data_IF_164858048923
#
_entry.id   IF_164858048923
#
_cell.length_a   1.000
_cell.length_b   1.000
_cell.length_c   1.000
_cell.angle_alpha   90.00
_cell.angle_beta   90.00
_cell.angle_gamma   90.00
#
_symmetry.space_group_name_H-M   'P 1'
#
loop_
_entity.id
_entity.type
_entity.pdbx_description
1 polymer ?
#
# COMPACT_ATOMS: atom_id res chain seq x y z
N UNK A 1 -16.36 -26.83 -35.07
CA UNK A 1 -15.62 -26.75 -33.77
C UNK A 1 -15.31 -24.97 -33.81
N UNK A 2 -15.95 -24.21 -32.60
CA UNK A 2 -15.50 -23.11 -32.42
C UNK A 2 -14.28 -23.18 -31.82
N UNK A 3 -12.85 -22.38 -32.42
CA UNK A 3 -11.75 -22.64 -31.54
C UNK A 3 -11.95 -21.44 -30.62
N UNK A 4 -11.90 -22.23 -29.51
CA UNK A 4 -11.80 -21.36 -27.92
C UNK A 4 -10.82 -20.60 -28.20
N UNK A 5 -11.21 -19.22 -28.18
CA UNK A 5 -9.84 -17.96 -27.87
C UNK A 5 -9.30 -18.34 -26.69
N UNK A 6 -8.03 -17.91 -26.53
CA UNK A 6 -6.81 -18.30 -25.70
C UNK A 6 -7.42 -17.15 -24.39
N UNK A 7 -7.32 -17.84 -23.16
CA UNK A 7 -7.90 -16.89 -22.02
C UNK A 7 -6.83 -15.20 -22.17
N UNK A 8 -7.62 -14.25 -22.49
CA UNK A 8 -6.58 -12.94 -22.34
C UNK A 8 -5.56 -12.85 -21.49
N UNK A 9 -4.28 -12.68 -21.53
CA UNK A 9 -3.14 -12.37 -20.12
C UNK A 9 -3.74 -11.44 -19.16
N UNK A 10 -3.86 -11.52 -18.01
CA UNK A 10 -3.94 -11.11 -17.33
C UNK A 10 -2.83 -9.77 -17.26
N UNK A 11 -3.76 -8.15 -17.21
CA UNK A 11 -2.51 -7.69 -17.60
C UNK A 11 -2.81 -6.63 -16.12
N UNK A 12 -1.82 -5.34 -16.73
CA UNK A 12 -0.96 -5.18 -14.70
C UNK A 12 -2.13 -4.92 -14.66
N UNK A 13 -3.40 -3.88 -14.46
CA UNK A 13 -4.34 -3.39 -13.44
C UNK A 13 -5.08 -4.44 -13.00
N UNK A 14 -5.47 -5.71 -13.75
CA UNK A 14 -6.18 -6.46 -13.19
C UNK A 14 -5.01 -7.61 -12.24
N UNK A 15 -3.74 -7.39 -12.27
CA UNK A 15 -3.01 -7.77 -11.21
C UNK A 15 -3.12 -7.08 -9.81
N UNK A 16 -2.87 -5.43 -10.32
CA UNK A 16 -3.15 -5.00 -9.35
C UNK A 16 -4.54 -4.75 -8.40
N UNK A 17 -5.66 -4.68 -9.33
CA UNK A 17 -6.91 -4.84 -8.45
C UNK A 17 -6.96 -5.96 -7.66
N UNK A 18 -6.43 -7.33 -8.34
CA UNK A 18 -7.13 -8.36 -7.51
C UNK A 18 -6.11 -8.28 -6.24
N UNK A 19 -4.53 -7.69 -6.40
CA UNK A 19 -3.53 -7.93 -5.29
C UNK A 19 -4.24 -6.73 -3.85
N UNK A 20 -5.09 -5.66 -4.71
CA UNK A 20 -5.54 -4.64 -3.59
C UNK A 20 -6.55 -5.26 -2.56
N UNK A 21 -7.51 -6.02 -4.18
CA UNK A 21 -8.69 -6.69 -3.20
C UNK A 21 -8.55 -7.58 -2.33
N UNK A 22 -7.57 -8.41 -2.19
CA UNK A 22 -6.99 -9.55 -1.40
C UNK A 22 -6.25 -8.78 0.28
N UNK A 23 -5.66 -7.94 -0.52
CA UNK A 23 -5.26 -7.15 0.91
C UNK A 23 -6.66 -6.40 1.75
N UNK A 24 -7.72 -5.93 0.83
CA UNK A 24 -9.00 -5.20 1.68
C UNK A 24 -9.26 -6.32 2.37
N UNK A 25 -9.97 -7.88 1.52
CA UNK A 25 -10.54 -8.80 2.01
C UNK A 25 -10.02 -9.49 3.66
N UNK A 26 -8.86 -9.03 3.50
CA UNK A 26 -8.32 -9.62 5.36
C UNK A 26 -9.01 -8.45 6.19
N UNK A 27 -9.35 -7.37 6.00
CA UNK A 27 -10.13 -6.27 6.92
C UNK A 27 -11.12 -6.69 6.81
N UNK A 28 -11.83 -7.32 5.64
CA UNK A 28 -13.49 -7.50 5.93
C UNK A 28 -13.58 -8.92 6.60
N UNK A 29 -12.42 -9.36 6.54
CA UNK A 29 -12.56 -10.92 7.28
C UNK A 29 -12.40 -10.66 9.24
N UNK A 30 -11.56 -9.72 9.40
CA UNK A 30 -11.12 -8.99 10.64
C UNK A 30 -12.34 -8.55 11.29
N UNK A 31 -12.63 -7.74 10.44
CA UNK A 31 -14.33 -6.82 10.77
C UNK A 31 -15.40 -7.69 11.23
N UNK A 32 -15.57 -8.95 9.98
CA UNK A 32 -16.59 -9.76 10.71
C UNK A 32 -16.62 -10.33 12.19
N UNK A 33 -14.92 -10.66 12.41
CA UNK A 33 -15.18 -11.64 13.81
C UNK A 33 -15.23 -10.46 14.75
N UNK A 34 -15.38 -9.30 14.47
CA UNK A 34 -15.90 -8.26 15.59
C UNK A 34 -17.40 -7.94 15.58
N UNK A 35 -18.27 -7.97 14.03
CA UNK A 35 -19.37 -7.67 13.91
C UNK A 35 -20.29 -8.49 14.91
N UNK A 36 -19.74 -9.69 15.39
CA UNK A 36 -20.56 -10.60 16.39
C UNK A 36 -20.75 -10.13 17.60
N UNK A 37 -19.72 -8.77 17.71
CA UNK A 37 -19.49 -8.40 19.43
C UNK A 37 -20.38 -6.68 19.50
N UNK A 38 -20.10 -6.04 18.19
CA UNK A 38 -20.77 -4.43 17.41
C UNK A 38 -21.76 -5.11 17.07
N UNK A 39 -23.40 -4.63 17.51
CA UNK A 39 -24.42 -4.83 16.70
C UNK A 39 -24.85 -3.20 15.98
N UNK A 40 -24.29 -2.25 15.96
CA UNK A 40 -24.68 -1.22 15.05
C UNK A 40 -24.52 -1.27 13.34
N UNK A 41 -25.66 -0.91 12.45
CA UNK A 41 -25.81 -1.05 11.16
C UNK A 41 -24.37 0.04 10.57
N UNK A 42 -24.26 1.20 11.15
CA UNK A 42 -23.45 2.06 11.32
C UNK A 42 -21.83 1.53 10.86
N UNK A 43 -21.52 0.73 11.91
CA UNK A 43 -19.92 -0.52 11.77
C UNK A 43 -20.20 -1.29 10.85
N UNK A 44 -21.16 -1.89 10.46
CA UNK A 44 -21.57 -2.96 9.23
C UNK A 44 -21.89 -2.46 7.52
N UNK A 45 -22.27 -1.55 7.84
CA UNK A 45 -22.45 -1.08 6.57
C UNK A 45 -21.33 -0.76 5.64
N UNK A 46 -20.24 -0.08 5.96
CA UNK A 46 -18.58 -0.09 5.51
C UNK A 46 -18.28 -1.26 5.05
N UNK A 47 -18.33 -2.27 6.02
CA UNK A 47 -17.73 -3.56 5.71
C UNK A 47 -18.48 -4.44 4.68
N UNK A 48 -19.94 -4.13 4.61
CA UNK A 48 -20.43 -4.93 3.47
C UNK A 48 -20.21 -4.45 2.10
N UNK A 49 -20.08 -2.68 2.47
CA UNK A 49 -19.66 -2.68 1.41
C UNK A 49 -18.33 -2.51 0.54
N UNK A 50 -17.16 -2.95 1.48
CA UNK A 50 -16.13 -3.31 0.90
C UNK A 50 -16.13 -4.53 0.23
N UNK A 51 -16.80 -5.48 0.88
CA UNK A 51 -17.24 -7.04 0.53
C UNK A 51 -17.62 -7.13 -1.00
N UNK A 52 -18.56 -6.30 -0.99
CA UNK A 52 -19.05 -6.25 -2.44
C UNK A 52 -18.53 -5.31 -3.18
N UNK A 53 -17.57 -4.84 -2.78
CA UNK A 53 -16.57 -4.03 -4.02
C UNK A 53 -15.26 -5.16 -4.12
N UNK A 54 -15.47 -5.86 -3.70
CA UNK A 54 -13.95 -6.91 -3.46
C UNK A 54 -14.67 -7.97 -4.64
N UNK A 55 -16.07 -8.40 -4.30
CA UNK A 55 -16.34 -9.37 -5.06
C UNK A 55 -16.58 -8.92 -6.67
N UNK A 56 -17.20 -7.24 -7.24
CA UNK A 56 -17.17 -7.09 -8.09
C UNK A 56 -15.65 -6.69 -8.61
N UNK A 57 -14.65 -6.15 -7.80
CA UNK A 57 -13.58 -6.40 -8.26
C UNK A 57 -12.78 -7.72 -9.19
N UNK A 58 -13.32 -8.53 -8.38
CA UNK A 58 -12.67 -9.90 -8.74
C UNK A 58 -13.47 -10.65 -9.68
N UNK A 59 -14.45 -10.29 -10.11
CA UNK A 59 -15.63 -10.57 -11.54
C UNK A 59 -14.70 -9.50 -12.54
N UNK A 60 -14.31 -8.54 -12.45
CA UNK A 60 -13.91 -7.90 -13.44
C UNK A 60 -12.63 -6.67 -13.10
N UNK A 61 -11.34 -7.96 -12.90
CA UNK A 61 -10.49 -6.90 -12.50
C UNK A 61 -9.59 -5.87 -12.80
N UNK A 62 -9.78 -6.18 -14.44
CA UNK A 62 -9.42 -5.15 -15.58
C UNK A 62 -10.13 -4.00 -15.58
N UNK A 63 -11.24 -3.23 -14.94
CA UNK A 63 -12.16 -2.48 -14.68
C UNK A 63 -11.90 -1.30 -13.71
N UNK A 64 -11.46 -0.03 -14.40
CA UNK A 64 -10.89 1.25 -13.82
C UNK A 64 -12.31 1.62 -12.87
N UNK A 65 -13.26 1.46 -12.92
CA UNK A 65 -14.10 1.75 -12.16
C UNK A 65 -14.76 0.74 -11.02
N UNK A 66 -14.22 -0.31 -11.18
CA UNK A 66 -14.18 -1.67 -10.46
C UNK A 66 -12.92 -1.17 -9.16
N UNK A 67 -11.98 -0.41 -9.77
CA UNK A 67 -10.91 -0.36 -9.18
C UNK A 67 -11.23 1.09 -8.18
N UNK A 68 -11.49 1.62 -8.57
CA UNK A 68 -12.21 2.79 -8.10
C UNK A 68 -13.41 3.08 -6.99
N UNK A 69 -13.83 1.75 -7.07
CA UNK A 69 -15.22 1.39 -6.18
C UNK A 69 -14.74 0.95 -4.77
N UNK A 70 -13.76 -0.10 -4.99
CA UNK A 70 -12.77 -0.88 -4.34
C UNK A 70 -12.13 -0.30 -3.42
N UNK A 71 -11.64 1.03 -4.68
CA UNK A 71 -10.89 1.94 -2.93
C UNK A 71 -11.39 2.52 -2.42
N UNK A 72 -13.05 3.39 -2.70
CA UNK A 72 -13.39 4.29 -1.93
C UNK A 72 -13.71 3.31 -1.19
N UNK A 73 -14.64 2.11 -0.98
CA UNK A 73 -14.99 1.51 -0.14
C UNK A 73 -13.94 1.05 0.66
N UNK A 74 -12.54 0.90 0.60
CA UNK A 74 -11.14 0.77 1.39
C UNK A 74 -10.99 1.74 2.60
N UNK A 75 -11.22 3.39 1.62
CA UNK A 75 -11.21 4.13 2.76
C UNK A 75 -12.08 4.35 3.24
N UNK A 76 -13.12 4.21 3.12
CA UNK A 76 -14.82 4.43 4.07
C UNK A 76 -14.38 3.27 5.01
N UNK A 77 -14.38 2.16 4.75
CA UNK A 77 -13.91 1.36 6.59
C UNK A 77 -12.53 1.64 6.62
N UNK A 78 -11.54 2.15 6.08
CA UNK A 78 -10.22 2.49 6.85
C UNK A 78 -10.79 3.52 7.68
N UNK A 79 -11.52 4.38 7.20
CA UNK A 79 -11.77 5.40 8.15
C UNK A 79 -13.39 5.68 9.68
N UNK A 80 -13.97 4.84 8.77
CA UNK A 80 -15.14 4.30 10.18
C UNK A 80 -14.59 3.45 11.00
N UNK A 81 -14.36 2.15 10.55
CA UNK A 81 -13.82 0.99 11.88
C UNK A 81 -12.49 1.00 12.13
N UNK A 82 -11.64 2.01 11.56
CA UNK A 82 -9.80 1.50 11.48
C UNK A 82 -9.56 0.42 11.18
N UNK A 83 -8.20 0.39 10.68
CA UNK A 83 -7.75 -0.85 10.50
C UNK A 83 -6.66 -1.80 11.58
N UNK A 84 -7.07 -2.85 11.34
CA UNK A 84 -6.43 -3.73 12.29
C UNK A 84 -4.84 -4.50 11.79
N UNK A 85 -4.46 -3.51 10.79
CA UNK A 85 -2.99 -3.64 10.40
C UNK A 85 -2.05 -2.97 10.58
N UNK A 86 -0.73 -2.98 10.78
CA UNK A 86 0.33 -2.40 10.79
C UNK A 86 0.44 -1.38 10.05
N UNK A 87 -0.31 -1.62 8.40
CA UNK A 87 -0.31 -1.40 7.00
C UNK A 87 -1.04 -0.62 7.32
N UNK A 88 -2.38 -0.20 7.96
CA UNK A 88 -2.95 0.68 7.95
C UNK A 88 -3.04 1.79 7.32
N UNK A 89 -2.01 2.63 7.20
CA UNK A 89 -1.33 3.92 6.87
C UNK A 89 -1.17 3.68 5.12
N UNK A 90 -0.66 2.51 5.53
CA UNK A 90 0.47 2.25 3.69
C UNK A 90 -1.22 1.57 2.87
N UNK A 91 -2.43 1.13 3.89
CA UNK A 91 -3.86 0.34 2.85
C UNK A 91 -4.19 1.34 3.00
N UNK A 92 -4.66 2.62 3.61
CA UNK A 92 -5.54 4.02 3.34
C UNK A 92 -4.55 4.93 2.41
N UNK A 93 -2.97 5.02 2.21
CA UNK A 93 -2.73 5.49 1.25
C UNK A 93 -2.66 4.79 -0.21
N UNK A 94 -2.79 3.38 -0.20
CA UNK A 94 -3.19 3.20 -1.26
C UNK A 94 -4.37 3.31 -1.88
N UNK A 95 -5.34 3.18 -0.96
CA UNK A 95 -6.57 3.53 -1.44
C UNK A 95 -6.82 5.10 -1.97
N UNK A 96 -6.10 6.22 -0.99
CA UNK A 96 -6.60 7.94 -1.52
C UNK A 96 -5.42 7.61 -2.85
N UNK A 97 -4.50 6.86 -3.24
CA UNK A 97 -3.80 7.14 -4.37
C UNK A 97 -4.76 6.75 -6.01
N UNK A 98 -5.14 5.11 -5.15
CA UNK A 98 -6.31 4.86 -6.30
C UNK A 98 -7.57 5.79 -6.39
N UNK A 99 -8.13 6.57 -5.73
CA UNK A 99 -8.87 7.66 -5.70
C UNK A 99 -8.94 8.33 -6.83
N UNK A 100 -7.21 9.28 -6.15
CA UNK A 100 -6.65 10.55 -6.68
C UNK A 100 -6.62 9.73 -8.41
N UNK A 101 -5.72 8.87 -8.65
CA UNK A 101 -5.34 8.59 -10.14
C UNK A 101 -6.78 8.20 -10.65
N UNK A 102 -7.88 7.82 -10.20
CA UNK A 102 -8.94 7.44 -10.71
C UNK A 102 -10.28 8.71 -10.55
N UNK A 103 -10.10 9.57 -9.84
CA UNK A 103 -10.98 10.79 -9.95
C UNK A 103 -11.27 11.26 -11.59
N UNK A 104 -12.19 11.98 -11.64
CA UNK A 104 -12.66 12.77 -12.79
C UNK A 104 -13.09 11.74 -13.80
N UNK A 105 -13.06 10.45 -13.86
CA UNK A 105 -13.35 9.18 -15.22
C UNK A 105 -14.26 8.29 -14.82
N UNK A 106 -15.36 8.44 -13.60
CA UNK A 106 -16.17 7.35 -13.64
C UNK A 106 -16.98 7.47 -13.98
N UNK A 107 -17.53 8.35 -15.15
CA UNK A 107 -18.79 9.02 -15.66
C UNK A 107 -18.77 8.56 -17.53
N UNK A 108 -17.52 8.05 -17.93
CA UNK A 108 -18.00 7.98 -19.40
C UNK A 108 -17.97 6.36 -19.44
N UNK A 109 -19.08 6.22 -19.44
CA UNK A 109 -19.54 4.94 -19.94
C UNK A 109 -20.22 5.29 -21.84
N UNK A 110 -19.83 5.55 -22.61
CA UNK A 110 -20.39 5.34 -24.09
C UNK A 110 -19.51 5.50 -25.44
N UNK A 111 -20.03 4.54 -26.02
CA UNK A 111 -19.12 5.02 -27.60
C UNK A 111 -18.95 3.63 -28.07
N UNK A 112 -18.83 2.61 -28.44
CA UNK A 112 -18.92 1.81 -29.25
C UNK A 112 -18.62 2.19 -30.77
N UNK A 113 -17.09 2.59 -30.96
CA UNK A 113 -16.94 2.60 -32.35
C UNK A 113 -14.95 1.97 -32.04
N UNK A 114 -14.46 2.03 -33.52
CA UNK A 114 -13.20 1.23 -33.60
C UNK A 114 -12.28 2.64 -33.31
N UNK A 115 -12.38 3.98 -32.94
CA UNK A 115 -11.79 4.93 -31.92
C UNK A 115 -11.74 4.60 -31.34
N UNK A 116 -13.10 4.11 -30.14
CA UNK A 116 -13.05 3.88 -28.84
C UNK A 116 -12.12 2.72 -28.29
N UNK A 117 -11.63 2.05 -29.32
CA UNK A 117 -10.84 0.63 -28.46
C UNK A 117 -9.62 1.76 -28.34
N UNK A 118 -8.78 2.51 -29.23
CA UNK A 118 -8.14 3.40 -29.21
C UNK A 118 -7.80 4.29 -28.26
N UNK A 119 -9.01 4.62 -27.98
CA UNK A 119 -9.37 5.99 -27.06
C UNK A 119 -9.38 5.62 -25.63
N UNK A 120 -9.48 3.86 -25.64
CA UNK A 120 -10.34 3.15 -23.94
C UNK A 120 -8.50 2.91 -23.59
N UNK A 121 -7.77 2.04 -24.56
CA UNK A 121 -6.72 1.93 -24.48
C UNK A 121 -5.55 3.29 -23.90
N UNK A 122 -5.66 4.32 -24.50
CA UNK A 122 -4.96 5.87 -23.99
C UNK A 122 -5.48 6.19 -22.85
N UNK A 123 -6.60 5.96 -22.39
CA UNK A 123 -7.31 6.23 -21.26
C UNK A 123 -6.92 5.37 -20.41
N UNK A 124 -6.84 4.14 -20.67
CA UNK A 124 -6.21 3.35 -19.66
C UNK A 124 -4.55 3.44 -19.63
N UNK A 125 -3.88 3.89 -20.53
CA UNK A 125 -2.49 3.78 -20.18
C UNK A 125 -2.51 5.11 -19.32
N UNK A 126 -3.04 6.49 -19.69
CA UNK A 126 -3.35 7.53 -18.74
C UNK A 126 -3.34 7.03 -17.24
N UNK A 127 -4.69 6.08 -16.71
CA UNK A 127 -4.69 5.94 -15.65
C UNK A 127 -3.63 4.81 -15.22
N UNK A 128 -3.44 4.13 -15.84
CA UNK A 128 -1.51 3.63 -14.95
C UNK A 128 -0.58 4.30 -14.79
N UNK A 129 -0.41 5.31 -15.34
CA UNK A 129 0.80 6.18 -15.18
C UNK A 129 0.33 7.07 -14.08
N UNK A 130 -0.77 7.54 -13.97
CA UNK A 130 -1.25 8.14 -12.63
C UNK A 130 -1.12 7.37 -11.74
N UNK A 131 -1.75 6.15 -11.84
CA UNK A 131 -1.35 5.36 -10.69
C UNK A 131 0.00 5.31 -9.78
N UNK A 132 0.62 5.11 -10.92
CA UNK A 132 1.92 4.84 -10.98
C UNK A 132 2.52 5.80 -9.87
N UNK A 133 2.30 7.03 -10.84
CA UNK A 133 2.70 8.55 -9.67
C UNK A 133 2.17 9.14 -8.81
N UNK A 134 0.79 8.39 -8.10
CA UNK A 134 0.26 8.49 -7.37
C UNK A 134 0.92 7.63 -6.35
N UNK A 135 0.93 6.51 -6.23
CA UNK A 135 1.14 5.35 -5.22
C UNK A 135 2.68 6.18 -5.38
N UNK A 136 3.97 5.76 -6.15
CA UNK A 136 5.11 6.65 -5.81
C UNK A 136 5.09 7.67 -4.83
N UNK A 137 4.57 8.82 -4.97
CA UNK A 137 4.42 10.04 -4.54
C UNK A 137 3.87 9.53 -2.80
N UNK A 138 2.84 8.82 -2.84
CA UNK A 138 2.24 8.68 -1.66
C UNK A 138 3.04 7.64 -0.97
N UNK A 139 4.32 6.49 -1.59
CA UNK A 139 5.16 5.81 -0.91
C UNK A 139 6.36 6.89 -0.06
N UNK A 140 6.84 7.64 -1.46
CA UNK A 140 7.49 8.74 -0.61
C UNK A 140 7.36 9.70 0.36
N UNK A 141 6.09 10.12 0.60
CA UNK A 141 5.66 10.73 1.51
C UNK A 141 5.55 10.01 2.98
N UNK A 142 5.00 9.02 2.98
CA UNK A 142 5.13 7.51 4.15
C UNK A 142 6.01 7.06 4.13
N UNK A 143 7.06 6.91 3.71
CA UNK A 143 8.55 6.44 4.24
C UNK A 143 9.38 7.60 4.45
N UNK A 144 9.41 8.83 3.94
CA UNK A 144 10.19 10.04 4.47
C UNK A 144 9.53 10.38 5.93
N UNK A 145 7.97 10.48 6.39
CA UNK A 145 7.52 10.68 7.58
C UNK A 145 7.98 9.82 8.38
N UNK A 146 7.75 8.46 8.10
CA UNK A 146 7.59 7.16 9.21
C UNK A 146 9.66 7.40 9.13
N UNK A 147 10.48 7.41 8.52
CA UNK A 147 11.20 7.75 8.56
C UNK A 147 12.55 8.99 9.71
N UNK A 148 11.19 10.05 9.42
CA UNK A 148 11.41 11.18 10.30
C UNK A 148 11.35 10.89 11.67
N UNK A 149 10.19 10.23 11.81
CA UNK A 149 9.20 9.83 13.17
C UNK A 149 10.49 8.58 13.90
N UNK A 150 11.37 8.14 13.26
CA UNK A 150 12.49 6.71 13.34
C UNK A 150 13.80 7.76 14.02
N UNK A 151 13.55 9.00 13.82
CA UNK A 151 14.82 9.42 14.42
C UNK A 151 14.76 10.12 15.78
N UNK A 152 13.59 9.74 16.16
CA UNK A 152 13.65 9.90 17.83
C UNK A 152 14.09 8.09 18.58
N UNK A 153 14.79 9.35 19.96
CA UNK A 153 15.91 8.19 20.68
C UNK A 153 15.13 6.92 20.79
N UNK A 154 13.81 6.87 21.47
CA UNK A 154 13.18 5.89 21.96
C UNK A 154 12.53 4.67 20.87
N UNK A 155 12.83 5.07 19.06
CA UNK A 155 12.59 3.98 18.14
C UNK A 155 14.02 3.41 18.27
N UNK A 156 14.88 3.78 19.13
CA UNK A 156 16.01 2.44 18.62
C UNK A 156 16.27 2.03 19.95
N UNK A 157 15.82 1.91 21.15
CA UNK A 157 15.46 1.29 21.83
C UNK A 157 15.08 -0.47 21.68
N UNK A 158 16.15 -1.54 21.66
CA UNK A 158 15.51 -3.21 20.97
C UNK A 158 13.89 -3.35 21.54
N UNK A 159 13.88 -3.10 22.75
CA UNK A 159 13.18 -3.56 24.11
C UNK A 159 11.49 -2.70 23.71
N UNK A 160 11.65 -1.90 22.80
CA UNK A 160 10.53 -1.01 22.18
C UNK A 160 9.85 -1.07 21.09
N UNK A 161 10.93 -1.35 20.39
CA UNK A 161 11.14 -1.04 18.31
C UNK A 161 10.10 -2.02 18.16
N UNK A 162 9.58 -1.42 17.22
CA UNK A 162 8.12 -2.43 16.70
C UNK A 162 9.01 -3.42 15.40
N UNK A 163 10.10 -2.76 14.78
CA UNK A 163 10.92 -3.87 14.35
C UNK A 163 11.39 -5.27 14.44
N UNK A 164 12.10 -5.03 15.76
CA UNK A 164 12.44 -6.06 16.93
C UNK A 164 11.22 -6.93 17.17
N UNK A 165 10.54 -6.44 17.81
CA UNK A 165 8.76 -6.79 18.12
C UNK A 165 8.55 -7.65 16.98
N UNK A 166 8.36 -7.47 16.05
CA UNK A 166 7.53 -8.04 14.57
C UNK A 166 8.76 -9.44 14.25
N UNK A 167 9.90 -8.96 14.20
CA UNK A 167 10.83 -10.23 13.67
C UNK A 167 10.82 -11.40 14.95
N UNK A 168 10.84 -10.85 16.19
CA UNK A 168 11.06 -12.09 16.87
C UNK A 168 9.70 -12.72 17.26
N UNK A 169 8.12 -12.41 16.82
CA UNK A 169 7.25 -12.85 16.55
C UNK A 169 7.15 -13.76 15.43
N UNK A 170 7.97 -13.08 14.36
CA UNK A 170 7.91 -13.77 12.99
C UNK A 170 8.58 -14.94 12.41
N UNK A 171 9.97 -14.73 13.68
CA UNK A 171 10.77 -16.32 14.34
C UNK A 171 9.91 -16.83 15.15
N UNK A 172 9.37 -16.52 15.47
CA UNK A 172 8.22 -17.89 16.70
C UNK A 172 7.53 -18.33 16.21
N UNK A 173 7.00 -17.35 15.23
CA UNK A 173 5.76 -18.29 14.39
C UNK A 173 6.58 -19.51 13.50
N UNK A 174 7.57 -18.96 12.92
CA UNK A 174 8.78 -20.51 12.31
C UNK A 174 9.09 -21.29 13.40
N UNK A 175 8.91 -21.43 14.48
CA UNK A 175 9.22 -22.32 15.41
C UNK A 175 10.81 -21.74 16.02
N UNK A 176 11.17 -20.88 15.28
CA UNK A 176 12.17 -20.52 16.07
C UNK A 176 12.57 -19.84 17.14
N UNK A 177 13.26 -19.82 18.51
CA UNK A 177 13.19 -18.94 19.57
C UNK A 177 14.21 -18.00 19.02
N UNK A 178 13.38 -17.13 20.00
CA UNK A 178 14.32 -15.33 20.27
C UNK A 178 15.69 -15.41 20.20
N UNK A 179 16.23 -16.68 21.51
CA UNK A 179 17.38 -16.90 22.17
C UNK A 179 18.40 -17.13 20.54
N UNK A 180 18.00 -17.24 19.68
CA UNK A 180 18.71 -17.50 18.12
C UNK A 180 19.59 -16.43 17.54
N UNK A 181 18.43 -15.25 17.88
CA UNK A 181 18.85 -14.13 17.01
C UNK A 181 20.04 -13.60 18.21
N UNK A 182 21.36 -12.76 17.67
CA UNK A 182 22.73 -12.20 18.70
C UNK A 182 21.93 -10.87 18.84
N UNK A 183 22.02 -10.46 20.06
CA UNK A 183 22.12 -9.33 20.61
C UNK A 183 22.54 -8.13 19.41
N UNK A 184 23.31 -8.36 19.33
CA UNK A 184 23.81 -7.29 17.94
C UNK A 184 23.23 -7.44 17.20
N UNK A 185 22.16 -8.08 16.50
CA UNK A 185 21.12 -8.16 15.67
C UNK A 185 20.12 -7.74 15.85
N UNK A 186 19.84 -7.86 16.97
CA UNK A 186 18.47 -6.99 17.69
C UNK A 186 19.07 -5.59 17.64
N UNK A 187 19.83 -5.09 18.01
CA UNK A 187 20.25 -3.62 18.58
C UNK A 187 20.31 -2.87 16.70
N UNK A 188 21.00 -3.78 16.13
CA UNK A 188 20.89 -2.90 14.63
C UNK A 188 19.50 -2.75 13.79
N UNK A 189 18.75 -3.78 14.39
CA UNK A 189 17.59 -4.22 13.49
C UNK A 189 16.82 -2.34 13.45
N UNK A 190 16.38 -1.63 14.50
CA UNK A 190 16.20 0.05 14.54
C UNK A 190 16.79 0.10 13.06
N UNK A 191 18.12 0.44 13.73
CA UNK A 191 18.96 1.42 12.75
C UNK A 191 19.13 1.25 11.30
N UNK A 192 18.92 -0.27 10.75
CA UNK A 192 18.58 -0.50 9.61
C UNK A 192 17.02 -0.28 8.54
N UNK A 193 16.06 -0.11 9.62
CA UNK A 193 14.87 0.03 9.48
C UNK A 193 14.87 1.90 8.85
N UNK A 194 15.35 1.99 10.00
CA UNK A 194 15.41 3.98 9.62
C UNK A 194 16.28 4.37 8.39
N UNK A 195 17.37 3.33 8.04
CA UNK A 195 18.51 3.51 7.27
C UNK A 195 17.20 3.46 5.85
N UNK A 196 16.63 2.31 5.93
CA UNK A 196 15.37 2.00 4.31
C UNK A 196 14.73 2.26 4.54
N UNK A 197 14.01 3.17 5.26
CA UNK A 197 12.94 4.01 5.62
C UNK A 197 13.28 5.63 4.78
N UNK A 198 14.28 6.01 5.44
CA UNK A 198 15.08 7.34 4.82
C UNK A 198 15.68 7.35 3.54
N UNK A 199 16.43 6.03 2.95
CA UNK A 199 17.20 5.28 1.52
C UNK A 199 15.80 5.48 0.84
N UNK A 200 15.08 4.54 0.98
CA UNK A 200 14.37 4.56 -0.30
C UNK A 200 13.25 5.61 -0.46
N UNK A 201 12.40 6.26 -0.23
CA UNK A 201 12.17 8.03 -1.34
C UNK A 201 13.23 8.35 -1.58
N UNK A 202 14.21 9.16 -1.84
CA UNK A 202 15.89 8.75 -2.38
C UNK A 202 15.97 8.41 -3.45
N UNK A 203 16.00 6.70 -3.53
CA UNK A 203 16.11 5.71 -4.21
C UNK A 203 15.05 6.36 -5.31
N UNK A 204 13.40 6.22 -4.75
CA UNK A 204 12.52 5.81 -5.61
C UNK A 204 12.17 7.24 -6.47
N UNK A 205 12.83 8.64 -6.05
CA UNK A 205 12.82 10.19 -6.47
C UNK A 205 13.90 9.49 -7.78
N UNK A 206 15.25 9.44 -7.24
CA UNK A 206 16.00 9.11 -8.35
C UNK A 206 15.43 8.94 -9.59
N UNK A 207 15.19 6.97 -9.08
CA UNK A 207 14.94 6.10 -10.09
C UNK A 207 13.63 6.20 -11.20
N UNK A 208 12.90 7.23 -10.48
CA UNK A 208 11.24 8.27 -10.90
C UNK A 208 12.07 9.22 -12.27
N UNK A 209 12.81 9.80 -11.54
CA UNK A 209 13.77 11.10 -13.00
C UNK A 209 14.52 10.36 -13.72
N UNK A 210 15.06 9.41 -13.55
CA UNK A 210 15.62 8.40 -14.72
C UNK A 210 14.78 7.52 -15.69
N UNK A 211 13.46 7.59 -15.24
CA UNK A 211 12.13 7.22 -16.30
C UNK A 211 11.57 8.39 -17.06
N UNK A 212 11.70 9.28 -16.32
CA UNK A 212 10.51 10.07 -16.59
C UNK A 212 11.45 11.38 -17.75
N UNK A 213 13.27 11.67 -17.63
CA UNK A 213 13.89 12.81 -17.88
C UNK A 213 14.80 11.93 -19.02
N UNK A 214 14.20 12.39 -20.43
CA UNK A 214 15.07 12.97 -21.48
C UNK A 214 15.93 14.23 -20.91
N UNK A 215 15.99 14.81 -19.75
CA UNK A 215 16.80 15.74 -19.43
C UNK A 215 18.23 15.48 -18.81
N UNK A 216 19.21 16.30 -19.75
CA UNK A 216 20.49 16.33 -19.48
C UNK A 216 20.11 17.10 -18.21
N UNK A 217 21.27 16.79 -17.16
CA UNK A 217 21.40 17.73 -16.18
C UNK A 217 22.39 18.71 -16.30
N UNK A 218 22.26 19.94 -16.31
CA UNK A 218 23.44 21.31 -17.18
C UNK A 218 24.99 20.92 -16.36
N UNK A 219 24.59 21.08 -15.02
CA UNK A 219 25.82 20.73 -14.02
C UNK A 219 26.83 19.71 -13.87
N UNK A 220 25.74 18.63 -14.47
CA UNK A 220 26.53 17.18 -14.75
C UNK A 220 27.26 16.93 -15.56
N UNK A 221 28.39 17.18 -16.29
CA UNK A 221 28.89 17.14 -17.32
C UNK A 221 29.54 15.25 -17.08
N UNK A 222 28.34 14.31 -16.78
CA UNK A 222 28.22 13.01 -17.03
C UNK A 222 28.61 12.85 -18.05
N UNK A 223 29.25 12.28 -18.83
CA UNK A 223 29.05 11.33 -20.22
C UNK A 223 27.62 10.64 -20.42
N UNK A 224 26.94 10.83 -21.97
CA UNK A 224 25.82 10.65 -22.66
C UNK A 224 25.90 8.77 -22.39
N UNK A 225 25.06 8.36 -21.46
CA UNK A 225 24.57 7.66 -21.33
C UNK A 225 23.51 7.44 -22.38
N UNK A 226 22.92 6.01 -23.79
CA UNK A 226 22.14 6.27 -25.00
C UNK A 226 21.04 6.35 -23.49
N UNK A 227 20.03 7.23 -24.11
CA UNK A 227 18.26 6.62 -23.40
C UNK A 227 17.67 5.55 -22.88
N UNK A 228 17.99 4.39 -24.12
CA UNK A 228 17.59 3.26 -24.04
C UNK A 228 18.26 2.73 -22.74
N UNK A 229 19.95 2.62 -22.00
CA UNK A 229 20.59 2.67 -21.28
C UNK A 229 20.23 2.55 -20.03
N UNK A 230 20.00 3.96 -20.10
CA UNK A 230 19.39 4.57 -18.58
C UNK A 230 17.97 4.19 -18.29
N UNK A 231 17.04 3.54 -18.99
CA UNK A 231 15.54 3.61 -19.20
C UNK A 231 15.35 1.86 -18.68
N UNK A 232 16.53 0.96 -18.70
CA UNK A 232 16.64 -0.27 -18.63
C UNK A 232 17.67 -0.34 -17.31
N UNK A 233 18.12 0.59 -16.71
CA UNK A 233 18.93 0.86 -15.57
C UNK A 233 18.15 1.10 -14.60
N UNK A 234 17.02 2.24 -15.36
CA UNK A 234 15.92 2.14 -14.08
C UNK A 234 14.72 1.57 -13.20
N UNK A 235 14.35 1.08 -14.62
CA UNK A 235 13.54 -0.65 -14.97
C UNK A 235 14.24 -1.38 -13.58
N UNK A 236 15.44 -1.71 -13.65
CA UNK A 236 16.22 -2.73 -12.99
C UNK A 236 16.04 -2.16 -11.52
N UNK A 237 16.15 -1.28 -11.36
CA UNK A 237 16.74 -0.43 -10.16
C UNK A 237 15.54 -0.55 -9.02
N UNK A 238 13.83 -0.11 -10.30
CA UNK A 238 12.87 -0.17 -9.17
C UNK A 238 11.91 -1.98 -9.49
N UNK A 239 12.55 -2.51 -9.98
CA UNK A 239 12.24 -3.94 -9.74
C UNK A 239 13.18 -4.43 -8.49
N UNK A 240 14.35 -3.67 -8.10
CA UNK A 240 15.20 -4.49 -7.20
C UNK A 240 14.38 -3.42 -5.70
N UNK A 241 14.05 -2.66 -6.19
CA UNK A 241 13.31 -1.70 -5.14
C UNK A 241 11.92 -2.03 -4.44
N UNK A 242 11.10 -2.94 -5.84
CA UNK A 242 9.74 -3.35 -5.43
C UNK A 242 10.07 -4.84 -4.98
N UNK A 243 11.15 -5.73 -5.23
CA UNK A 243 11.47 -7.27 -4.52
C UNK A 243 11.81 -6.65 -2.83
N UNK A 244 12.93 -5.88 -2.81
CA UNK A 244 13.40 -5.92 -1.68
C UNK A 244 12.09 -5.43 -0.69
N UNK A 245 11.71 -4.28 -0.68
CA UNK A 245 10.16 -3.34 -0.29
C UNK A 245 9.28 -4.98 -0.17
N UNK A 246 9.05 -5.12 -0.89
CA UNK A 246 8.31 -6.80 -0.70
C UNK A 246 8.68 -7.84 0.11
N UNK A 247 9.77 -8.08 -0.14
CA UNK A 247 10.77 -8.58 0.93
C UNK A 247 10.80 -8.30 2.40
N UNK A 248 10.62 -7.52 2.76
CA UNK A 248 10.90 -6.37 4.02
C UNK A 248 9.20 -6.61 4.62
N UNK A 249 8.64 -6.01 3.57
CA UNK A 249 7.02 -6.30 4.50
C UNK A 249 6.62 -7.51 4.25
N UNK A 250 7.37 -8.74 4.03
CA UNK A 250 6.64 -10.28 4.07
C UNK A 250 7.23 -10.54 5.50
N UNK A 251 8.17 -10.57 5.81
CA UNK A 251 9.14 -10.83 7.02
C UNK A 251 8.44 -9.98 8.15
N UNK A 252 7.40 -8.68 7.91
CA UNK A 252 7.67 -7.75 9.18
C UNK A 252 5.56 -8.32 9.13
N UNK A 253 5.13 -9.00 8.18
CA UNK A 253 3.48 -9.21 8.09
C UNK A 253 3.52 -10.71 8.45
N UNK A 254 4.33 -11.40 8.68
CA UNK A 254 4.15 -12.59 9.05
C UNK A 254 3.81 -12.95 10.69
N UNK A 255 3.95 -12.02 11.72
CA UNK A 255 3.80 -11.93 13.18
C UNK A 255 1.81 -11.14 13.21
N UNK A 256 1.16 -12.22 14.03
CA UNK A 256 0.22 -10.81 14.51
C UNK A 256 0.52 -9.30 14.93
N UNK A 257 0.33 -8.38 14.60
CA UNK A 257 0.04 -7.02 14.98
C UNK A 257 0.77 -6.79 16.46
N UNK A 258 1.18 -6.37 16.81
CA UNK A 258 1.20 -6.02 19.13
C UNK A 258 0.43 -5.16 18.70
N UNK A 259 -0.94 -5.84 19.01
CA UNK A 259 -1.95 -4.94 19.71
C UNK A 259 -1.79 -3.71 20.57
N UNK A 260 -0.94 -2.88 20.50
CA UNK A 260 -0.55 -1.34 21.19
C UNK A 260 0.28 -0.44 20.11
N UNK A 261 0.43 0.25 19.04
CA UNK A 261 1.47 1.16 19.07
C UNK A 261 0.66 2.51 18.31
N UNK A 262 -0.21 2.08 17.39
CA UNK A 262 -0.81 2.71 16.45
C UNK A 262 -1.83 3.91 16.86
N UNK A 263 -1.15 5.28 16.64
CA UNK A 263 -2.32 6.43 17.55
C UNK A 263 -3.93 6.49 17.48
N UNK A 264 -4.08 5.78 15.61
CA UNK A 264 -5.35 5.80 15.98
C UNK A 264 -6.68 5.40 17.08
N UNK A 265 -6.13 4.35 17.89
CA UNK A 265 -7.00 3.75 18.93
C UNK A 265 -6.73 4.86 19.98
N UNK A 266 -6.02 5.86 20.31
CA UNK A 266 -5.92 6.78 21.16
C UNK A 266 -6.99 7.99 20.68
N UNK A 267 -6.67 8.36 19.45
CA UNK A 267 -7.39 9.64 19.02
C UNK A 267 -8.84 9.00 18.55
N UNK A 268 -9.36 8.04 18.47
CA UNK A 268 -10.65 6.93 18.61
C UNK A 268 -11.26 7.47 20.33
N UNK A 269 -10.51 6.95 21.34
CA UNK A 269 -10.49 6.71 22.84
C UNK A 269 -10.64 8.35 23.40
N UNK A 270 -9.77 9.15 22.58
CA UNK A 270 -9.70 10.72 23.30
C UNK A 270 -11.21 11.84 22.65
N UNK A 271 -11.84 11.19 21.18
CA UNK A 271 -12.86 11.23 21.31
C UNK A 271 -14.12 10.64 21.60
N UNK A 272 -13.94 10.01 22.62
CA UNK A 272 -15.32 8.87 23.09
C UNK A 272 -14.80 9.26 24.61
N UNK A 273 -14.30 9.68 25.23
CA UNK A 273 -13.75 9.98 26.84
C UNK A 273 -14.18 11.13 27.20
N UNK A 274 -15.23 12.08 26.30
CA UNK A 274 -15.56 13.56 26.86
C UNK A 274 -16.80 13.65 26.66
N UNK A 275 -17.41 12.48 26.95
CA UNK A 275 -19.04 12.43 27.00
C UNK A 275 -19.62 11.39 28.28
N UNK A 276 -18.40 11.07 29.12
CA UNK A 276 -18.49 10.66 30.24
C UNK A 276 -18.04 11.52 31.63
N UNK A 277 -17.28 12.44 31.16
CA UNK A 277 -17.13 13.51 32.25
C UNK A 277 -17.65 14.44 32.85
N UNK A 278 -18.67 14.39 33.07
CA UNK A 278 -20.07 15.51 33.35
C UNK A 278 -21.45 14.86 34.52
N UNK A 279 -21.36 13.43 35.11
CA UNK A 279 -22.27 13.26 35.97
C UNK A 279 -21.04 12.67 37.38
N UNK A 280 -20.52 13.53 37.71
CA UNK A 280 -20.42 13.37 39.60
C UNK A 280 -20.58 15.01 40.13
#
# INVERSE_FOLDING_TARGET
MARAKPPKPLDALAVFTLLLSHCLALQVAKDAQRLVEWRSLFSALPTILLATAIIRANRSPSSTGRLADLSHAGVLVLLVNGSQSNHVLLELATCVAVAIATWGKATSSGGADANALAVSSSRRAAVEDRLVRSCRAILFALYLSTGVAKLNDAWHDPKTSCCVGMFVAAASTLGVSASFSSPAVLRAMPYAATVFELSFPTLLWVASRYRDDAYVVPWLKVSYTPVVTRRKRAKIIMRCLCVAGAAFHVVIALPPPPMSAYPFRRVLLYTGSRTTASAR
#
